data_IF_712855893447
#
_entry.id   IF_712855893447
#
_cell.length_a   1.000
_cell.length_b   1.000
_cell.length_c   1.000
_cell.angle_alpha   90.00
_cell.angle_beta   90.00
_cell.angle_gamma   90.00
#
_symmetry.space_group_name_H-M   'P 1'
#
loop_
_entity.id
_entity.type
_entity.pdbx_description
1 polymer ?
#
# COMPACT_ATOMS: atom_id res chain seq x y z
N UNK A 1 -39.06 -7.95 -21.67
CA UNK A 1 -38.66 -7.53 -20.05
C UNK A 1 -40.57 -7.28 -19.70
N UNK A 2 -40.68 -7.91 -18.62
CA UNK A 2 -41.98 -7.60 -18.47
C UNK A 2 -42.14 -6.99 -16.79
N UNK A 3 -42.31 -6.00 -16.62
CA UNK A 3 -42.70 -5.33 -14.74
C UNK A 3 -44.17 -5.51 -14.17
N UNK A 4 -43.92 -5.78 -12.81
CA UNK A 4 -44.91 -6.15 -12.02
C UNK A 4 -45.30 -4.86 -11.57
N UNK A 5 -46.22 -4.09 -11.13
CA UNK A 5 -46.08 -2.79 -10.45
C UNK A 5 -47.03 -2.74 -9.93
N UNK A 6 -47.28 -2.00 -8.30
CA UNK A 6 -48.57 -1.51 -7.90
C UNK A 6 -48.54 -2.85 -6.26
N UNK A 7 -47.29 -4.09 -6.13
CA UNK A 7 -47.26 -4.98 -5.25
C UNK A 7 -47.37 -4.18 -3.69
N UNK A 8 -48.37 -4.86 -2.70
CA UNK A 8 -48.08 -4.41 -1.27
C UNK A 8 -46.84 -4.94 -0.96
N UNK A 9 -45.90 -3.49 -0.09
CA UNK A 9 -44.79 -4.71 0.52
C UNK A 9 -44.71 -5.61 1.39
N UNK A 10 -43.69 -6.13 1.60
CA UNK A 10 -42.98 -7.18 2.71
C UNK A 10 -44.49 -8.33 2.28
N UNK A 11 -44.85 -8.51 0.91
CA UNK A 11 -45.85 -9.32 0.92
C UNK A 11 -45.30 -10.52 -0.18
N UNK A 12 -45.49 -11.95 0.03
CA UNK A 12 -45.03 -13.07 -1.00
C UNK A 12 -46.19 -13.10 -1.99
N UNK A 13 -45.80 -12.76 -3.03
CA UNK A 13 -46.37 -13.46 -4.47
C UNK A 13 -45.75 -14.12 -5.46
N UNK A 14 -47.02 -15.20 -6.17
CA UNK A 14 -46.97 -15.94 -6.84
C UNK A 14 -47.09 -15.59 -8.11
N UNK A 15 -46.13 -15.93 -9.31
CA UNK A 15 -46.36 -15.07 -10.54
C UNK A 15 -46.12 -16.52 -10.96
N UNK A 16 -47.49 -16.76 -12.72
CA UNK A 16 -47.27 -17.45 -13.69
C UNK A 16 -47.47 -16.43 -14.91
N UNK A 17 -46.96 -16.99 -15.99
CA UNK A 17 -47.40 -17.09 -17.44
C UNK A 17 -47.80 -17.33 -18.78
N UNK A 18 -48.82 -17.05 -19.53
CA UNK A 18 -48.96 -17.91 -20.72
C UNK A 18 -48.22 -17.00 -21.97
N UNK A 19 -48.80 -17.14 -23.35
CA UNK A 19 -48.77 -16.92 -24.24
C UNK A 19 -49.99 -16.70 -24.53
N UNK A 20 -50.35 -15.83 -25.42
CA UNK A 20 -51.36 -15.56 -26.27
C UNK A 20 -50.97 -15.36 -28.13
N UNK A 21 -51.55 -16.62 -29.01
CA UNK A 21 -51.39 -16.46 -30.07
C UNK A 21 -53.11 -16.02 -31.09
N UNK A 22 -52.71 -15.88 -32.11
CA UNK A 22 -54.36 -16.03 -33.13
C UNK A 22 -55.09 -17.44 -32.84
N UNK A 23 -54.81 -18.59 -32.31
CA UNK A 23 -55.58 -20.00 -32.03
C UNK A 23 -56.23 -19.57 -30.41
N UNK A 24 -55.62 -18.46 -29.85
CA UNK A 24 -56.09 -18.83 -28.52
C UNK A 24 -54.66 -18.45 -27.90
N UNK A 25 -55.29 -18.75 -26.07
CA UNK A 25 -53.68 -18.72 -25.19
C UNK A 25 -53.33 -20.26 -25.14
N UNK A 26 -52.40 -20.25 -25.17
CA UNK A 26 -51.31 -21.04 -25.17
C UNK A 26 -51.06 -22.08 -23.23
N UNK A 27 -50.67 -22.98 -22.89
CA UNK A 27 -50.38 -23.21 -21.30
C UNK A 27 -49.48 -22.43 -20.55
N UNK A 28 -50.12 -22.19 -19.59
CA UNK A 28 -49.04 -21.39 -18.48
C UNK A 28 -48.32 -21.97 -17.60
N UNK A 29 -46.99 -21.40 -17.59
CA UNK A 29 -45.67 -21.45 -16.64
C UNK A 29 -46.05 -22.19 -14.97
N UNK A 30 -45.24 -22.71 -14.58
CA UNK A 30 -45.26 -23.35 -13.07
C UNK A 30 -45.27 -21.90 -12.56
N UNK A 31 -45.85 -21.29 -11.21
CA UNK A 31 -45.87 -20.50 -10.47
C UNK A 31 -43.83 -20.07 -10.05
N UNK A 32 -43.68 -19.14 -10.11
CA UNK A 32 -42.46 -18.92 -9.32
C UNK A 32 -42.97 -17.53 -8.56
N UNK A 33 -42.46 -18.12 -6.94
CA UNK A 33 -42.53 -17.52 -5.45
C UNK A 33 -41.48 -16.09 -5.44
N UNK A 34 -41.88 -14.86 -4.75
CA UNK A 34 -41.00 -13.66 -4.59
C UNK A 34 -41.68 -12.85 -3.44
N UNK A 35 -41.01 -12.45 -2.43
CA UNK A 35 -41.00 -11.67 -1.63
C UNK A 35 -40.73 -10.25 -2.26
N UNK A 36 -42.03 -9.13 -1.86
CA UNK A 36 -41.62 -8.03 -1.96
C UNK A 36 -40.89 -7.24 -0.64
N UNK A 37 -40.40 -5.86 -1.35
CA UNK A 37 -39.23 -4.97 -0.28
C UNK A 37 -40.41 -4.18 0.38
N UNK A 38 -39.85 -4.09 2.00
CA UNK A 38 -40.39 -2.69 2.33
C UNK A 38 -40.72 -1.56 2.41
N UNK A 39 -40.95 -0.74 2.27
CA UNK A 39 -41.42 0.88 1.83
C UNK A 39 -40.51 1.45 3.13
N UNK A 40 -39.13 1.66 2.69
CA UNK A 40 -38.23 2.89 3.43
C UNK A 40 -39.40 4.34 3.35
N UNK A 41 -39.47 4.89 5.06
CA UNK A 41 -39.79 5.62 5.28
C UNK A 41 -38.52 6.82 5.88
N UNK A 42 -38.39 7.77 5.34
CA UNK A 42 -37.24 9.01 5.79
C UNK A 42 -37.59 9.66 7.05
N UNK A 43 -36.98 9.14 7.55
CA UNK A 43 -37.55 10.14 9.01
C UNK A 43 -36.19 10.53 9.15
N UNK A 44 -36.62 12.02 9.81
CA UNK A 44 -35.54 12.85 10.51
C UNK A 44 -35.77 12.93 12.23
N UNK A 45 -34.74 13.59 13.27
CA UNK A 45 -34.30 12.64 14.54
C UNK A 45 -35.29 13.26 15.75
N UNK A 46 -35.42 12.49 16.69
CA UNK A 46 -34.86 12.36 18.05
C UNK A 46 -34.97 10.79 18.88
N UNK A 47 -33.82 10.14 19.17
CA UNK A 47 -33.59 9.62 20.08
C UNK A 47 -34.13 7.96 20.66
N UNK A 48 -33.44 7.14 21.24
CA UNK A 48 -32.60 6.20 20.75
C UNK A 48 -33.49 4.83 21.68
N UNK A 49 -32.72 3.74 21.12
CA UNK A 49 -32.51 2.39 21.53
C UNK A 49 -33.10 1.49 20.79
N UNK A 50 -32.50 -0.14 19.88
CA UNK A 50 -32.78 -0.61 19.71
C UNK A 50 -32.64 -1.23 18.10
N UNK A 51 -31.54 -1.43 17.47
CA UNK A 51 -31.56 -2.23 16.39
C UNK A 51 -32.23 -2.57 15.15
N UNK A 52 -31.62 -1.14 14.14
CA UNK A 52 -31.18 -1.37 12.75
C UNK A 52 -29.99 -1.91 12.96
N UNK A 53 -29.86 -3.73 12.90
CA UNK A 53 -28.87 -4.09 12.16
C UNK A 53 -28.67 -3.74 10.74
N UNK A 54 -27.21 -2.80 10.57
CA UNK A 54 -26.95 -2.40 9.85
C UNK A 54 -26.27 -3.44 8.82
N UNK A 55 -26.92 -3.69 7.34
CA UNK A 55 -26.45 -4.20 6.19
C UNK A 55 -25.01 -4.25 5.90
N UNK A 56 -24.08 -3.73 6.77
CA UNK A 56 -22.68 -3.30 6.15
C UNK A 56 -22.13 -4.98 6.17
N UNK A 57 -21.31 -5.32 5.65
CA UNK A 57 -20.68 -6.27 5.67
C UNK A 57 -20.08 -6.46 6.65
N UNK A 58 -19.46 -7.85 6.97
CA UNK A 58 -18.80 -8.29 8.45
C UNK A 58 -17.22 -7.47 8.23
N UNK A 59 -17.39 -6.64 9.39
CA UNK A 59 -16.15 -5.85 8.96
C UNK A 59 -15.06 -6.92 10.11
N UNK A 60 -14.01 -6.83 9.54
CA UNK A 60 -12.68 -7.17 10.44
C UNK A 60 -11.17 -6.94 10.61
N UNK A 61 -10.36 -7.79 11.35
CA UNK A 61 -9.27 -6.93 11.27
C UNK A 61 -8.52 -6.67 9.96
N UNK A 62 -7.67 -5.75 9.95
CA UNK A 62 -6.63 -5.60 8.36
C UNK A 62 -5.93 -7.01 8.53
N UNK A 63 -5.68 -7.00 6.70
CA UNK A 63 -4.43 -7.58 6.85
C UNK A 63 -3.07 -7.37 7.16
N UNK A 64 -2.14 -7.93 7.95
CA UNK A 64 -0.80 -6.98 7.72
C UNK A 64 -0.58 -6.61 6.06
N UNK A 65 -0.11 -5.71 6.39
CA UNK A 65 1.29 -4.75 5.06
C UNK A 65 1.92 -5.79 4.84
N UNK A 66 2.40 -5.32 3.62
CA UNK A 66 3.95 -5.94 3.14
C UNK A 66 4.57 -4.97 2.92
N UNK A 67 5.87 -5.29 3.30
CA UNK A 67 7.21 -4.34 3.26
C UNK A 67 7.97 -3.77 2.62
N UNK A 68 8.16 -3.39 1.70
CA UNK A 68 9.70 -2.95 0.89
C UNK A 68 10.94 -2.55 2.14
N UNK A 69 12.11 -2.35 1.81
CA UNK A 69 12.99 -1.29 2.16
C UNK A 69 13.41 -0.93 0.85
N UNK A 70 14.03 0.44 0.76
CA UNK A 70 15.25 1.00 0.08
C UNK A 70 15.99 2.07 0.97
N UNK A 71 17.15 1.72 0.77
CA UNK A 71 18.24 2.60 1.43
C UNK A 71 18.32 4.07 1.02
N UNK A 72 18.58 4.44 2.44
CA UNK A 72 17.99 6.03 2.11
C UNK A 72 19.76 7.01 2.02
N UNK A 73 20.02 7.70 1.11
CA UNK A 73 20.82 8.40 0.29
C UNK A 73 22.20 8.68 1.64
N UNK A 74 22.07 8.62 3.05
CA UNK A 74 22.67 8.44 3.85
C UNK A 74 23.50 7.48 4.41
N UNK A 75 22.83 6.13 4.14
CA UNK A 75 22.90 5.09 4.13
C UNK A 75 23.34 4.30 5.64
N UNK A 76 22.70 5.63 6.52
CA UNK A 76 22.24 5.00 8.28
C UNK A 76 20.71 5.54 8.29
N UNK A 77 19.69 5.64 6.44
CA UNK A 77 18.47 5.56 6.64
C UNK A 77 17.99 4.74 5.68
N UNK A 78 16.40 4.58 6.26
CA UNK A 78 16.46 3.54 5.71
C UNK A 78 14.47 4.09 5.33
N UNK A 79 13.96 3.92 3.97
CA UNK A 79 12.73 4.26 3.66
C UNK A 79 11.81 2.93 3.37
N UNK A 80 10.95 2.63 4.38
CA UNK A 80 10.60 1.10 4.61
C UNK A 80 8.75 1.86 3.86
N UNK A 81 9.03 1.11 2.69
CA UNK A 81 7.45 1.41 1.88
C UNK A 81 6.50 0.41 2.45
N UNK A 82 5.03 0.99 2.85
CA UNK A 82 4.52 0.12 3.44
C UNK A 82 3.12 -0.07 2.34
N UNK A 83 2.97 -1.61 1.58
CA UNK A 83 1.99 -1.92 0.41
C UNK A 83 0.66 -2.28 1.30
N UNK A 84 -0.03 -1.51 1.39
CA UNK A 84 -1.79 -2.04 1.76
C UNK A 84 -2.12 -3.09 1.33
N UNK A 85 -2.59 -3.81 2.45
CA UNK A 85 -3.10 -5.28 1.87
C UNK A 85 -5.16 -4.77 2.43
N UNK A 86 -5.95 -6.04 2.21
CA UNK A 86 -7.00 -6.04 3.10
C UNK A 86 -7.71 -5.39 4.30
N UNK A 87 -8.45 -4.36 3.96
CA UNK A 87 -8.65 -3.69 5.59
C UNK A 87 -9.34 -4.17 5.92
N UNK A 88 -10.04 -5.15 5.86
CA UNK A 88 -10.78 -5.93 6.72
C UNK A 88 -12.36 -5.55 6.67
N UNK A 89 -13.41 -4.86 5.21
CA UNK A 89 -13.98 -4.10 5.07
C UNK A 89 -14.67 -2.64 6.09
N UNK A 90 -13.04 -2.23 6.65
CA UNK A 90 -12.99 -1.07 7.29
C UNK A 90 -11.89 -0.02 7.40
N UNK A 91 -11.81 0.69 6.56
CA UNK A 91 -10.56 1.35 6.50
C UNK A 91 -9.65 1.86 7.61
N UNK A 92 -8.75 1.89 7.01
CA UNK A 92 -7.20 1.85 8.37
C UNK A 92 -7.09 3.06 8.56
N UNK A 93 -7.00 3.18 10.00
CA UNK A 93 -7.02 4.12 10.52
C UNK A 93 -5.34 5.25 10.94
N UNK A 94 -4.67 4.36 10.97
CA UNK A 94 -3.23 4.09 11.03
C UNK A 94 -2.06 3.10 10.88
N UNK A 95 -0.91 2.96 11.06
CA UNK A 95 0.11 1.91 10.84
C UNK A 95 1.10 2.16 11.99
N UNK A 96 0.81 1.25 13.12
CA UNK A 96 1.79 0.93 14.25
C UNK A 96 3.34 0.73 13.73
N UNK A 97 4.11 1.36 13.95
CA UNK A 97 5.82 1.00 13.28
C UNK A 97 6.40 0.94 14.82
N UNK A 98 7.42 0.15 14.98
CA UNK A 98 8.05 -0.30 16.44
C UNK A 98 9.66 -0.78 15.27
N UNK A 99 10.29 -0.43 15.58
CA UNK A 99 11.81 -0.95 15.23
C UNK A 99 12.80 -1.27 16.46
N UNK A 100 13.62 -1.66 16.54
CA UNK A 100 14.99 -1.49 17.21
C UNK A 100 15.79 -2.45 16.26
N UNK A 101 16.88 -2.01 16.77
CA UNK A 101 18.71 -3.04 16.59
C UNK A 101 18.40 -4.74 17.11
N UNK A 102 18.80 -5.30 16.13
CA UNK A 102 18.49 -6.88 16.60
C UNK A 102 18.67 -7.14 17.89
N UNK A 103 20.03 -6.62 18.20
CA UNK A 103 20.43 -7.05 19.37
C UNK A 103 20.83 -6.17 20.62
N UNK A 104 19.55 -5.35 20.39
CA UNK A 104 19.17 -4.12 21.79
C UNK A 104 17.58 -5.04 21.92
N UNK A 105 17.85 -5.30 23.05
CA UNK A 105 16.34 -5.10 23.73
C UNK A 105 15.20 -3.98 23.64
N UNK A 106 15.84 -2.88 23.76
CA UNK A 106 14.99 -1.47 23.83
C UNK A 106 13.92 -1.41 22.31
N UNK A 107 13.36 -0.75 22.30
CA UNK A 107 12.18 -0.44 20.99
C UNK A 107 12.63 1.14 21.15
N UNK A 108 12.92 1.84 19.69
CA UNK A 108 12.52 2.66 19.33
C UNK A 108 11.48 3.41 19.85
N UNK A 109 10.62 4.21 19.84
CA UNK A 109 9.55 5.45 19.87
C UNK A 109 8.78 4.96 18.89
N UNK A 110 6.89 4.34 19.20
CA UNK A 110 6.74 3.98 18.29
C UNK A 110 6.15 4.78 17.09
N UNK A 111 6.30 4.77 16.57
CA UNK A 111 5.94 5.89 14.91
C UNK A 111 4.32 5.52 14.21
N UNK A 112 3.50 6.60 14.61
CA UNK A 112 2.13 6.20 14.84
C UNK A 112 1.93 6.60 12.79
N UNK A 113 1.49 6.43 11.91
CA UNK A 113 1.87 6.85 10.40
C UNK A 113 0.11 6.68 9.95
N UNK A 114 -0.21 8.29 9.34
CA UNK A 114 -0.91 8.18 8.98
C UNK A 114 -1.59 7.07 7.79
N UNK A 115 -3.01 6.76 8.14
CA UNK A 115 -3.16 5.61 6.75
C UNK A 115 -3.47 6.57 5.15
N UNK A 116 -3.25 7.21 4.87
CA UNK A 116 -2.94 7.89 4.10
C UNK A 116 -1.41 7.76 2.95
N UNK A 117 -0.53 7.55 4.36
CA UNK A 117 1.12 7.63 3.69
C UNK A 117 1.06 5.94 3.25
N UNK A 118 2.31 5.79 2.06
CA UNK A 118 2.45 4.75 1.59
C UNK A 118 4.12 4.56 2.25
N UNK A 119 4.56 5.25 3.16
CA UNK A 119 5.82 4.90 3.91
C UNK A 119 6.33 5.74 5.12
N UNK A 120 7.17 4.67 5.03
CA UNK A 120 8.07 5.68 6.40
C UNK A 120 9.40 5.70 6.60
N UNK A 121 10.24 7.15 6.99
CA UNK A 121 11.92 7.37 6.48
C UNK A 121 12.07 6.84 8.08
N UNK A 122 12.90 5.88 8.62
CA UNK A 122 13.90 5.98 10.14
C UNK A 122 15.34 6.79 9.39
N UNK A 123 15.65 7.44 10.19
CA UNK A 123 16.77 8.16 9.80
C UNK A 123 17.43 7.86 11.17
N UNK A 124 18.77 8.46 11.25
CA UNK A 124 20.12 8.74 12.22
C UNK A 124 19.96 7.10 13.30
N UNK A 125 20.04 6.14 11.81
CA UNK A 125 20.07 4.97 12.40
C UNK A 125 21.61 4.66 13.08
N UNK A 126 22.06 3.53 13.46
CA UNK A 126 23.91 3.26 14.05
C UNK A 126 24.11 2.52 12.61
N UNK A 127 25.58 3.07 12.06
CA UNK A 127 25.95 2.46 11.13
C UNK A 127 26.51 0.85 11.35
N UNK A 128 26.51 0.20 10.38
CA UNK A 128 26.90 -1.21 10.07
C UNK A 128 25.96 -2.34 11.00
N UNK A 129 25.09 -1.32 11.13
CA UNK A 129 24.35 -2.14 12.60
C UNK A 129 22.59 -3.26 11.63
N UNK A 130 22.32 -4.57 12.24
CA UNK A 130 21.17 -5.21 12.09
C UNK A 130 19.92 -4.79 12.57
N UNK A 131 18.75 -4.16 11.86
CA UNK A 131 17.55 -3.75 12.73
C UNK A 131 16.77 -4.52 12.11
N UNK A 132 15.39 -4.56 13.05
CA UNK A 132 13.94 -5.37 12.61
C UNK A 132 13.27 -4.28 12.69
N UNK A 133 12.29 -4.25 11.54
CA UNK A 133 10.88 -3.30 12.05
C UNK A 133 9.79 -3.95 11.57
N UNK A 134 8.61 -3.82 12.75
CA UNK A 134 7.51 -4.47 12.49
C UNK A 134 6.70 -3.05 12.23
N UNK A 135 5.27 -3.73 11.33
CA UNK A 135 4.19 -2.74 10.79
C UNK A 135 2.92 -3.24 11.05
N UNK A 136 2.14 -2.58 11.93
CA UNK A 136 0.70 -3.49 12.05
C UNK A 136 -0.45 -2.56 11.56
N UNK A 137 -1.28 -2.56 10.74
CA UNK A 137 -2.42 -2.08 9.98
C UNK A 137 -3.42 -1.59 11.53
N UNK A 138 -3.99 -0.85 11.61
CA UNK A 138 -5.43 -0.53 12.76
C UNK A 138 -6.25 0.18 12.07
N UNK A 139 -7.76 -0.68 12.17
CA UNK A 139 -8.51 0.13 12.07
C UNK A 139 -9.68 0.18 12.80
N UNK A 140 -10.80 0.12 12.71
CA UNK A 140 -11.63 0.13 13.57
C UNK A 140 -11.92 -1.03 14.68
N UNK A 141 -12.13 -2.17 14.35
CA UNK A 141 -12.18 -3.40 14.32
C UNK A 141 -10.72 -4.65 15.19
N UNK A 142 -9.84 -3.93 14.93
CA UNK A 142 -8.31 -4.36 15.71
C UNK A 142 -7.52 -4.22 14.73
N UNK A 143 -6.45 -4.74 15.17
CA UNK A 143 -5.00 -4.52 14.65
C UNK A 143 -4.29 -5.93 13.90
N UNK A 144 -4.10 -5.52 13.26
CA UNK A 144 -3.40 -6.62 12.12
C UNK A 144 -2.42 -7.90 12.73
N UNK A 145 -1.82 -8.88 12.43
CA UNK A 145 -0.47 -9.79 12.15
C UNK A 145 0.65 -8.47 12.28
N UNK A 146 1.64 -8.49 12.85
CA UNK A 146 2.84 -7.28 12.56
C UNK A 146 3.20 -8.23 11.18
N UNK A 147 3.76 -7.29 10.23
CA UNK A 147 4.84 -7.25 9.52
C UNK A 147 6.19 -7.19 10.01
N UNK A 148 6.97 -8.02 9.09
CA UNK A 148 8.13 -8.08 9.97
C UNK A 148 9.20 -7.62 8.54
N UNK A 149 10.37 -6.91 8.51
CA UNK A 149 11.49 -6.37 7.78
C UNK A 149 12.23 -6.39 8.59
N UNK A 150 13.56 -6.78 7.78
CA UNK A 150 15.06 -7.07 8.62
C UNK A 150 15.95 -6.16 7.56
N UNK A 151 17.26 -5.41 8.02
CA UNK A 151 17.93 -4.63 7.23
C UNK A 151 18.88 -4.43 7.76
N UNK A 152 20.44 -4.46 7.18
CA UNK A 152 21.63 -3.63 7.95
C UNK A 152 21.81 -2.58 6.79
N UNK A 153 22.19 -1.62 8.16
CA UNK A 153 22.76 0.22 7.58
C UNK A 153 24.23 -0.32 7.57
N UNK A 154 24.70 1.00 6.61
CA UNK A 154 25.49 0.81 5.41
C UNK A 154 26.97 1.00 6.22
N UNK A 155 28.40 0.72 6.31
CA UNK A 155 29.49 1.05 6.98
C UNK A 155 29.58 2.55 6.75
N UNK A 156 30.08 3.11 7.73
CA UNK A 156 30.19 4.62 8.09
C UNK A 156 30.89 5.27 6.85
N UNK A 157 30.82 6.16 6.54
CA UNK A 157 31.95 6.85 5.57
C UNK A 157 32.91 7.13 6.32
N UNK A 158 33.72 6.93 5.62
CA UNK A 158 35.09 7.23 6.22
C UNK A 158 36.06 8.54 5.53
N UNK A 159 36.41 9.96 6.88
CA UNK A 159 36.78 11.12 6.21
C UNK A 159 38.25 10.82 5.95
N UNK A 160 38.64 10.21 5.07
CA UNK A 160 39.82 10.40 3.97
C UNK A 160 40.82 11.94 4.73
N UNK A 161 41.38 12.34 5.64
CA UNK A 161 41.88 13.87 5.82
C UNK A 161 42.73 14.24 4.31
N UNK A 162 42.45 14.90 3.38
CA UNK A 162 43.32 15.15 2.60
C UNK A 162 44.53 15.34 2.64
N UNK A 163 45.45 14.96 3.10
CA UNK A 163 46.99 15.14 3.78
C UNK A 163 47.75 14.50 2.89
N UNK A 164 48.58 15.26 2.44
CA UNK A 164 49.63 15.45 1.80
C UNK A 164 50.33 14.38 0.71
N UNK A 165 50.48 15.11 -0.70
CA UNK A 165 51.52 14.60 -1.14
C UNK A 165 51.27 13.79 -2.14
N UNK A 166 51.24 14.67 -3.67
CA UNK A 166 51.24 14.09 -4.96
C UNK A 166 52.09 15.10 -5.68
N UNK A 167 53.70 14.90 -5.90
CA UNK A 167 54.37 15.95 -6.81
C UNK A 167 53.47 15.77 -8.29
N UNK A 168 52.95 16.92 -8.90
CA UNK A 168 52.97 16.75 -9.94
C UNK A 168 53.75 16.49 -10.86
N UNK A 169 54.27 15.17 -11.22
CA UNK A 169 55.16 15.00 -12.51
C UNK A 169 54.64 15.71 -14.21
N UNK A 170 54.81 16.43 -14.13
CA UNK A 170 54.76 16.88 -16.10
C UNK A 170 55.13 15.85 -16.76
N UNK A 171 54.25 15.03 -17.07
CA UNK A 171 54.73 14.18 -18.18
C UNK A 171 54.77 14.93 -19.85
N UNK A 172 55.53 15.65 -20.22
CA UNK A 172 55.49 15.97 -21.48
C UNK A 172 55.31 15.27 -22.68
N UNK A 173 54.17 15.60 -23.05
CA UNK A 173 53.58 14.59 -24.55
C UNK A 173 54.95 14.68 -25.80
N UNK A 174 55.55 13.90 -25.65
CA UNK A 174 56.55 13.81 -27.20
C UNK A 174 55.45 13.15 -28.28
N UNK A 175 54.90 14.02 -28.99
CA UNK A 175 54.52 13.64 -30.39
C UNK A 175 55.42 13.49 -31.67
N UNK A 176 55.56 12.39 -31.84
CA UNK A 176 55.73 11.91 -32.69
C UNK A 176 55.37 12.41 -34.62
N UNK A 177 56.22 13.02 -35.01
CA UNK A 177 55.19 13.95 -36.32
C UNK A 177 56.23 13.64 -37.27
N UNK A 178 56.65 12.31 -38.30
CA UNK A 178 57.79 12.32 -39.45
C UNK A 178 56.76 13.04 -40.32
N UNK A 179 57.87 13.55 -41.41
CA UNK A 179 57.91 13.79 -43.05
C UNK A 179 58.88 14.65 -43.34
N UNK A 180 59.40 14.60 -43.75
CA UNK A 180 60.26 15.29 -44.97
C UNK A 180 60.29 16.60 -45.35
N UNK A 181 61.00 16.96 -46.04
CA UNK A 181 61.68 17.80 -47.56
C UNK A 181 62.78 18.46 -47.42
N UNK A 182 63.38 18.06 -48.11
CA UNK A 182 64.84 18.81 -49.18
C UNK A 182 65.11 20.05 -49.33
N UNK A 183 66.83 19.74 -48.87
CA UNK A 183 68.27 20.04 -49.37
C UNK A 183 67.64 21.33 -50.06
N UNK A 184 68.25 22.54 -49.79
CA UNK A 184 69.90 23.16 -50.87
C UNK A 184 70.02 24.14 -50.32
N UNK A 185 71.25 24.65 -50.62
CA UNK A 185 72.17 26.42 -50.47
C UNK A 185 72.51 26.68 -49.44
N UNK A 186 73.47 27.48 -49.37
CA UNK A 186 75.11 27.12 -50.35
C UNK A 186 75.68 27.89 -49.69
N UNK A 187 77.06 27.53 -49.69
CA UNK A 187 78.77 28.05 -49.13
C UNK A 187 79.44 27.36 -48.03
#
# INVERSE_FOLDING_TARGET
MITITGLKPETTYSVRLSAVNGKGVGEISLPSDFKTQPVRIPHSPTQPLAESESSEPPTGEPSAPKLEGQMGEDGNSIKVNVIKQDDGGSPIRHYLIKYKAKHSSEWKPEIRLPSGSDHVMLKSLDWNAEYEVYVIAENQQGKSKPAHYAFRTSAQPTVIPATLGSPSTSSSFVSLLLSAVTLLLLC
#
